data_IF_529351619638
#
_entry.id   IF_529351619638
#
_cell.length_a   1.000
_cell.length_b   1.000
_cell.length_c   1.000
_cell.angle_alpha   90.00
_cell.angle_beta   90.00
_cell.angle_gamma   90.00
#
_symmetry.space_group_name_H-M   'P 1'
#
loop_
_entity.id
_entity.type
_entity.pdbx_description
1 polymer ?
#
# COMPACT_ATOMS: atom_id res chain seq x y z
N UNK A 1 -4.81 22.10 -3.03
CA UNK A 1 -5.62 21.26 -3.81
C UNK A 1 -6.01 19.74 -3.36
N UNK A 2 -7.19 19.37 -3.94
CA UNK A 2 -7.40 18.14 -2.94
C UNK A 2 -6.64 16.91 -2.94
N UNK A 3 -6.32 16.18 -1.95
CA UNK A 3 -5.11 15.04 -1.80
C UNK A 3 -5.78 13.95 -2.39
N UNK A 4 -5.07 13.29 -3.29
CA UNK A 4 -5.29 11.91 -3.62
C UNK A 4 -6.10 10.90 -2.08
N UNK A 5 -6.88 10.57 -2.67
CA UNK A 5 -7.41 9.52 -1.22
C UNK A 5 -8.19 8.14 -2.01
N UNK A 6 -8.18 7.00 -1.27
CA UNK A 6 -9.18 6.06 -1.85
C UNK A 6 -10.16 5.85 -1.36
N UNK A 7 -10.98 5.14 -2.32
CA UNK A 7 -12.23 4.69 -2.00
C UNK A 7 -12.89 3.27 -2.44
N UNK A 8 -13.53 2.70 -1.56
CA UNK A 8 -14.11 1.49 -1.65
C UNK A 8 -15.59 1.99 -2.35
N UNK A 9 -15.83 1.56 -3.69
CA UNK A 9 -16.62 1.65 -4.16
C UNK A 9 -17.40 -0.09 -5.27
N UNK A 10 -18.45 -0.35 -4.00
CA UNK A 10 -19.04 -1.90 -4.03
C UNK A 10 -18.04 -2.85 -3.81
N UNK A 11 -17.11 -2.82 -3.57
CA UNK A 11 -15.81 -4.05 -3.20
C UNK A 11 -14.91 -3.56 -4.14
N UNK A 12 -14.50 -2.53 -4.42
CA UNK A 12 -13.48 -2.13 -5.80
C UNK A 12 -12.83 -1.36 -5.33
N UNK A 13 -11.32 -0.96 -4.89
CA UNK A 13 -10.96 0.08 -4.39
C UNK A 13 -9.97 1.11 -5.19
N UNK A 14 -10.16 2.15 -5.46
CA UNK A 14 -9.54 2.80 -5.89
C UNK A 14 -9.17 4.16 -5.80
N UNK A 15 -7.70 4.77 -6.05
CA UNK A 15 -7.16 5.93 -5.49
C UNK A 15 -6.65 6.89 -6.81
N UNK A 16 -6.51 8.10 -6.12
CA UNK A 16 -6.76 9.36 -6.71
C UNK A 16 -7.60 10.46 -6.67
N UNK A 17 -7.48 11.25 -7.64
CA UNK A 17 -8.19 12.76 -7.24
C UNK A 17 -9.67 12.98 -7.59
N UNK A 18 -10.43 13.62 -7.44
CA UNK A 18 -11.78 14.12 -8.07
C UNK A 18 -11.35 13.81 -9.57
N UNK A 19 -12.22 13.66 -10.17
CA UNK A 19 -12.45 13.74 -11.62
C UNK A 19 -10.85 11.98 -12.35
N UNK A 20 -9.93 11.82 -11.53
CA UNK A 20 -9.02 10.68 -11.72
C UNK A 20 -8.66 9.90 -10.75
N UNK A 21 -9.41 8.48 -11.02
CA UNK A 21 -9.14 7.82 -10.02
C UNK A 21 -8.82 6.22 -10.87
N UNK A 22 -7.97 5.61 -9.79
CA UNK A 22 -7.09 4.72 -10.92
C UNK A 22 -7.73 3.25 -9.95
N UNK A 23 -7.88 2.14 -10.40
CA UNK A 23 -8.18 0.76 -9.87
C UNK A 23 -7.07 0.39 -9.18
N UNK A 24 -7.02 0.15 -8.14
CA UNK A 24 -5.64 -0.54 -7.06
C UNK A 24 -6.00 -2.01 -6.91
N UNK A 25 -6.91 -2.57 -6.51
CA UNK A 25 -7.76 -4.37 -6.35
C UNK A 25 -8.92 -4.34 -5.77
N UNK A 26 -9.51 -5.27 -5.83
CA UNK A 26 -10.90 -5.62 -5.23
C UNK A 26 -10.77 -5.63 -3.66
N UNK A 27 -11.55 -5.76 -3.03
CA UNK A 27 -11.96 -5.72 -1.40
C UNK A 27 -11.53 -7.79 -1.38
N UNK A 28 -10.86 -8.09 0.13
CA UNK A 28 -10.42 -9.16 -0.12
C UNK A 28 -9.69 -9.42 -0.59
N UNK A 29 -8.72 -8.82 -1.61
CA UNK A 29 -7.34 -8.61 -2.33
C UNK A 29 -6.00 -8.10 -1.61
N UNK A 30 -5.04 -8.68 -1.66
CA UNK A 30 -4.02 -8.28 -1.12
C UNK A 30 -3.60 -6.90 -1.04
N UNK A 31 -3.63 -5.59 -0.65
CA UNK A 31 -3.05 -4.55 -0.75
C UNK A 31 -1.84 -4.11 -0.36
N UNK A 32 -0.48 -3.70 -1.34
CA UNK A 32 0.41 -3.64 -0.89
C UNK A 32 1.02 -2.00 -0.74
N UNK A 33 1.96 -1.43 0.62
CA UNK A 33 2.66 -0.47 0.21
C UNK A 33 4.53 -0.38 0.70
N UNK A 34 5.28 -0.05 -0.69
CA UNK A 34 6.47 -0.35 -0.59
C UNK A 34 7.16 1.20 -0.13
N UNK A 35 7.89 0.92 1.20
CA UNK A 35 8.36 2.41 1.79
C UNK A 35 9.99 2.41 2.03
N UNK A 36 10.59 3.35 2.16
CA UNK A 36 11.88 3.27 2.29
C UNK A 36 11.67 3.66 4.58
N UNK A 37 12.29 2.18 4.86
CA UNK A 37 12.54 2.12 6.17
C UNK A 37 13.38 2.80 7.34
N UNK A 38 14.00 3.90 6.45
CA UNK A 38 14.77 4.77 6.98
C UNK A 38 14.17 6.27 7.75
N UNK A 39 13.22 6.42 6.60
CA UNK A 39 12.61 7.83 6.13
C UNK A 39 11.34 7.53 6.27
N UNK A 40 10.57 6.45 6.02
CA UNK A 40 9.03 6.50 5.92
C UNK A 40 8.55 6.53 4.68
N UNK A 41 9.24 6.86 4.26
CA UNK A 41 8.50 7.84 2.49
C UNK A 41 8.31 5.90 1.91
N UNK A 42 6.66 6.28 1.69
CA UNK A 42 6.13 5.38 0.76
C UNK A 42 6.17 5.73 -0.85
N UNK A 43 7.12 4.61 -1.43
CA UNK A 43 7.03 4.96 -3.12
C UNK A 43 6.66 4.17 -3.94
N UNK A 44 5.56 3.03 -3.49
CA UNK A 44 4.89 2.70 -4.37
C UNK A 44 3.44 1.61 -3.45
N UNK A 45 2.15 1.81 -3.99
CA UNK A 45 1.31 0.85 -3.01
C UNK A 45 0.42 0.52 -4.89
N UNK A 46 -0.47 -0.34 -3.87
CA UNK A 46 -1.61 -1.30 -4.84
C UNK A 46 -1.64 -2.75 -4.50
N UNK A 47 -2.24 -3.62 -5.71
CA UNK A 47 -2.47 -4.86 -5.80
C UNK A 47 -1.24 -5.37 -5.08
N UNK A 48 -0.97 -6.24 -4.10
CA UNK A 48 -0.04 -6.69 -3.92
C UNK A 48 1.39 -7.39 -4.61
N UNK A 49 0.46 -8.19 -5.56
CA UNK A 49 1.52 -8.89 -6.57
C UNK A 49 2.18 -7.95 -7.84
N UNK A 50 1.38 -6.59 -7.95
CA UNK A 50 2.07 -5.55 -8.67
C UNK A 50 3.36 -4.73 -7.99
N UNK A 51 2.50 -4.59 -6.81
CA UNK A 51 4.02 -3.91 -6.14
C UNK A 51 5.29 -4.49 -5.67
N UNK A 52 4.44 -5.97 -5.11
CA UNK A 52 6.18 -6.95 -5.11
C UNK A 52 6.98 -6.99 -6.52
N UNK A 53 6.65 -7.39 -7.76
CA UNK A 53 7.02 -7.22 -8.43
C UNK A 53 7.65 -5.83 -8.85
N UNK A 54 7.32 -4.89 -8.67
CA UNK A 54 7.80 -3.60 -8.56
C UNK A 54 8.95 -3.44 -7.88
N UNK A 55 8.69 -4.03 -6.78
CA UNK A 55 9.88 -3.83 -5.45
C UNK A 55 11.13 -4.79 -5.85
N UNK A 56 11.13 -5.85 -6.43
CA UNK A 56 12.27 -6.65 -7.26
C UNK A 56 12.84 -5.98 -8.06
N UNK A 57 12.15 -5.46 -9.62
CA UNK A 57 12.62 -5.06 -10.65
C UNK A 57 13.18 -3.64 -9.70
N UNK A 58 12.95 -2.66 -8.90
CA UNK A 58 13.47 -1.81 -8.46
C UNK A 58 14.79 -2.60 -7.84
N UNK A 59 14.66 -2.83 -6.05
CA UNK A 59 15.97 -3.59 -5.80
C UNK A 59 17.29 -4.01 -6.75
N UNK A 60 16.52 -4.94 -8.13
CA UNK A 60 17.69 -5.01 -8.99
C UNK A 60 18.07 -4.89 -9.76
N UNK A 61 17.54 -3.25 -9.77
CA UNK A 61 18.31 -2.00 -10.67
C UNK A 61 19.20 -1.38 -9.76
N UNK A 62 18.77 -1.03 -8.49
CA UNK A 62 19.53 -0.31 -7.52
C UNK A 62 21.02 -1.16 -6.88
N UNK A 63 20.83 -2.36 -6.95
CA UNK A 63 22.00 -3.32 -6.45
C UNK A 63 22.79 -3.21 -7.76
N UNK A 64 22.60 -3.14 -9.39
CA UNK A 64 23.35 -3.01 -9.96
C UNK A 64 24.05 -1.76 -9.83
N UNK A 65 23.81 -0.52 -9.45
CA UNK A 65 24.36 0.84 -9.07
C UNK A 65 25.69 0.74 -7.93
N UNK A 66 25.92 -0.38 -7.71
CA UNK A 66 27.47 -0.22 -6.48
C UNK A 66 26.76 -0.14 -5.22
N UNK A 67 27.17 0.10 -4.11
CA UNK A 67 27.57 0.27 -2.83
C UNK A 67 26.46 0.45 -2.27
N UNK A 68 26.73 2.49 -2.61
CA UNK A 68 24.82 2.95 -2.23
C UNK A 68 23.71 2.73 -2.72
N UNK A 69 23.92 1.57 -4.09
CA UNK A 69 22.60 1.50 -4.50
C UNK A 69 21.89 -0.25 -3.58
N UNK A 70 22.82 -0.76 -3.79
CA UNK A 70 22.59 -1.92 -2.39
C UNK A 70 22.23 -1.46 -0.94
N UNK A 71 22.74 -0.26 -0.25
CA UNK A 71 22.14 0.39 0.87
C UNK A 71 20.90 1.04 0.59
N UNK A 72 20.40 1.35 -0.59
CA UNK A 72 19.31 1.83 -1.20
C UNK A 72 18.22 0.63 -1.21
N UNK A 73 18.45 -0.78 -2.04
CA UNK A 73 17.66 -1.55 -2.06
C UNK A 73 17.62 -2.30 -0.75
N UNK A 74 18.13 -2.29 0.25
CA UNK A 74 18.35 -3.07 1.45
C UNK A 74 17.41 -2.03 2.28
N UNK A 75 16.69 -0.63 2.36
CA UNK A 75 16.02 0.20 3.42
C UNK A 75 14.50 -0.17 2.38
N UNK A 76 14.48 -0.45 1.21
CA UNK A 76 13.32 -0.45 0.73
C UNK A 76 12.34 -2.16 1.31
N UNK A 77 11.34 -1.72 2.06
CA UNK A 77 10.65 -2.77 2.52
C UNK A 77 9.25 -2.69 2.36
N UNK A 78 8.31 -3.40 2.17
CA UNK A 78 7.25 -3.62 1.89
C UNK A 78 6.33 -4.50 3.35
N UNK A 79 5.05 -3.70 3.68
CA UNK A 79 4.18 -4.09 4.32
C UNK A 79 2.93 -4.60 3.38
N UNK A 80 1.84 -5.66 3.53
CA UNK A 80 0.56 -5.59 2.79
C UNK A 80 -0.36 -6.44 3.96
N UNK A 81 -1.69 -5.74 3.94
CA UNK A 81 -3.20 -5.75 4.31
C UNK A 81 -4.15 -6.82 3.77
N UNK A 82 -5.23 -7.20 4.04
CA UNK A 82 -6.76 -7.04 2.98
C UNK A 82 -6.80 -5.90 2.85
N UNK A 83 -7.21 -5.72 1.84
CA UNK A 83 -8.06 -4.52 1.28
C UNK A 83 -9.69 -4.25 1.63
N UNK A 84 -9.60 -4.12 3.02
CA UNK A 84 -11.04 -3.57 3.44
C UNK A 84 -11.38 -2.53 3.97
N UNK A 85 -12.28 -1.73 4.18
CA UNK A 85 -12.90 -0.40 4.45
C UNK A 85 -12.73 -0.19 5.67
N UNK A 86 -11.67 -0.96 7.03
CA UNK A 86 -11.14 -0.47 7.96
C UNK A 86 -9.48 0.04 7.99
N UNK A 87 -9.04 -0.80 7.22
CA UNK A 87 -7.48 -0.35 6.30
C UNK A 87 -7.78 0.75 5.60
N UNK A 88 -8.56 0.83 4.68
CA UNK A 88 -8.62 1.95 3.79
C UNK A 88 -8.70 3.30 4.33
N UNK A 89 -9.46 3.26 5.55
CA UNK A 89 -9.70 4.05 6.36
C UNK A 89 -8.45 4.66 7.45
N UNK A 90 -7.58 3.82 7.89
CA UNK A 90 -6.28 4.09 8.16
C UNK A 90 -5.27 4.84 7.05
N UNK A 91 -5.04 4.26 6.02
CA UNK A 91 -4.46 4.62 4.75
C UNK A 91 -5.17 5.97 4.33
N UNK A 92 -6.30 6.53 4.16
CA UNK A 92 -7.03 8.07 4.09
C UNK A 92 -6.39 9.13 5.23
N UNK A 93 -6.69 8.46 6.62
CA UNK A 93 -6.06 9.04 7.53
C UNK A 93 -4.67 9.86 7.44
N UNK A 94 -4.01 9.05 6.77
CA UNK A 94 -2.29 8.92 7.19
C UNK A 94 -1.97 9.53 5.73
N UNK A 95 -1.40 10.47 5.55
CA UNK A 95 -0.88 11.07 4.27
C UNK A 95 0.47 10.67 3.79
N UNK A 96 0.01 8.95 2.45
CA UNK A 96 0.58 8.74 1.88
C UNK A 96 2.41 9.14 1.70
N UNK A 97 1.93 10.92 1.20
CA UNK A 97 3.01 11.40 0.28
C UNK A 97 4.50 11.87 1.88
N UNK A 98 4.37 11.93 3.34
CA UNK A 98 4.62 12.08 4.18
C UNK A 98 4.42 11.43 5.80
N UNK A 99 5.02 10.13 5.99
CA UNK A 99 4.44 9.89 7.10
C UNK A 99 6.15 9.13 7.84
N UNK A 100 6.36 10.17 8.51
CA UNK A 100 7.17 10.43 9.79
C UNK A 100 6.54 9.32 10.90
N UNK A 101 5.79 9.24 11.03
CA UNK A 101 4.81 8.00 11.77
C UNK A 101 4.34 6.42 11.56
N UNK A 102 5.72 6.42 10.31
CA UNK A 102 5.40 4.84 9.46
C UNK A 102 5.42 3.69 10.39
N UNK A 103 5.74 3.56 11.77
CA UNK A 103 5.43 2.34 12.76
C UNK A 103 4.20 2.10 12.82
N UNK A 104 3.87 3.04 13.28
CA UNK A 104 2.29 3.98 13.82
C UNK A 104 1.49 3.44 12.78
N UNK A 105 1.58 4.03 11.08
CA UNK A 105 0.70 3.58 10.49
C UNK A 105 0.87 1.90 10.35
N UNK A 106 2.29 1.21 10.09
CA UNK A 106 1.94 -0.24 10.05
C UNK A 106 1.14 -0.83 11.21
N UNK A 107 1.44 -0.77 12.87
CA UNK A 107 0.79 -0.84 13.56
C UNK A 107 -1.16 -0.79 13.40
N UNK A 108 -1.31 0.15 12.60
CA UNK A 108 -2.93 0.56 12.27
C UNK A 108 -3.60 0.05 11.81
N UNK A 109 -2.51 -0.36 11.21
CA UNK A 109 -3.11 -1.48 9.28
C UNK A 109 -3.13 -2.92 10.10
N UNK A 110 -2.03 -2.99 11.07
CA UNK A 110 -2.60 -4.51 11.66
C UNK A 110 -3.78 -5.10 12.44
N UNK A 111 -3.72 -3.57 13.28
CA UNK A 111 -5.04 -3.60 13.87
C UNK A 111 -6.29 -3.67 13.19
N UNK A 112 -6.22 -2.97 12.17
CA UNK A 112 -7.29 -2.67 11.20
C UNK A 112 -7.97 -3.95 10.20
N UNK A 113 -6.53 -4.77 10.47
CA UNK A 113 -6.23 -5.72 9.46
C UNK A 113 -7.41 -6.65 10.13
N UNK A 114 -6.74 -7.15 11.70
CA UNK A 114 -7.06 -8.51 12.28
C UNK A 114 -8.92 -7.92 12.76
N UNK A 115 -9.74 -6.81 12.66
CA UNK A 115 -10.93 -6.36 12.95
C UNK A 115 -11.80 -6.58 11.81
N UNK A 116 -10.78 -6.61 10.23
CA UNK A 116 -12.01 -7.13 9.15
C UNK A 116 -12.22 -8.05 9.11
N UNK A 117 -14.15 -8.17 9.36
CA UNK A 117 -15.01 -9.48 9.20
C UNK A 117 -14.33 -10.06 8.04
N UNK A 118 -13.69 -11.43 8.29
CA UNK A 118 -13.83 -12.55 6.73
C UNK A 118 -14.85 -12.32 5.93
N UNK A 119 -14.35 -11.52 5.32
CA UNK A 119 -15.08 -10.96 3.70
C UNK A 119 -16.08 -12.33 3.40
N UNK A 120 -17.17 -12.73 3.13
CA UNK A 120 -18.40 -13.64 2.68
C UNK A 120 -17.75 -13.09 0.93
N UNK A 121 -16.88 -13.95 0.67
CA UNK A 121 -16.66 -14.27 -0.79
C UNK A 121 -17.74 -14.88 -1.06
N UNK A 122 -18.93 -14.38 -1.82
CA UNK A 122 -20.11 -14.72 -2.48
C UNK A 122 -19.50 -15.10 -3.88
N UNK A 123 -19.62 -16.69 -4.05
CA UNK A 123 -19.40 -17.03 -5.48
C UNK A 123 -20.27 -16.51 -6.60
N UNK A 124 -19.36 -15.83 -7.24
CA UNK A 124 -20.42 -15.40 -8.42
C UNK A 124 -21.08 -16.58 -9.15
N UNK A 125 -22.13 -16.69 -9.39
CA UNK A 125 -23.14 -17.64 -9.86
C UNK A 125 -22.75 -17.32 -11.60
#
# INVERSE_FOLDING_TARGET
MPMPTYRNLHGTIFFGKEGEFRHVCDEGQMLSLVFDSENGTVHKHGHAERVRAWLDATQAKLRANGDFGELMANNLEIASFPACDATIKVLNELVIDQTPALPRLLEALAGASAEAPASKVLPRL
#
